data_IF_257092858783
#
_entry.id   IF_257092858783
#
_cell.length_a   1.000
_cell.length_b   1.000
_cell.length_c   1.000
_cell.angle_alpha   90.00
_cell.angle_beta   90.00
_cell.angle_gamma   90.00
#
_symmetry.space_group_name_H-M   'P 1'
#
loop_
_entity.id
_entity.type
_entity.pdbx_description
1 polymer ?
#
# COMPACT_ATOMS: atom_id res chain seq x y z
N UNK A 1 36.14 46.49 9.60
CA UNK A 1 36.34 45.68 8.24
C UNK A 1 35.17 45.77 7.36
N UNK A 2 35.34 46.92 6.47
CA UNK A 2 34.82 46.29 4.86
C UNK A 2 34.23 45.09 4.97
N UNK A 3 33.04 44.66 4.84
CA UNK A 3 32.48 43.39 4.65
C UNK A 3 32.62 43.45 2.60
N UNK A 4 33.34 43.02 2.13
CA UNK A 4 33.45 42.82 0.88
C UNK A 4 31.90 42.32 0.50
N UNK A 5 31.33 42.59 -0.25
CA UNK A 5 30.06 42.11 -0.91
C UNK A 5 30.58 41.27 -2.01
N UNK A 6 30.40 40.12 -1.84
CA UNK A 6 30.73 38.87 -3.22
C UNK A 6 29.67 39.62 -3.58
N UNK A 7 29.91 40.21 -5.13
CA UNK A 7 29.72 40.50 -6.37
C UNK A 7 29.18 39.37 -6.88
N UNK A 8 27.68 38.99 -6.48
CA UNK A 8 26.74 38.13 -7.38
C UNK A 8 26.78 37.75 -8.90
N UNK A 9 27.46 36.72 -9.29
CA UNK A 9 27.46 37.17 -10.93
C UNK A 9 26.41 37.28 -11.42
N UNK A 10 26.09 38.68 -12.10
CA UNK A 10 24.58 38.56 -12.78
C UNK A 10 24.03 37.91 -13.79
N UNK A 11 24.42 36.72 -14.47
CA UNK A 11 24.55 35.64 -15.61
C UNK A 11 23.71 34.05 -14.87
N UNK A 12 23.98 34.58 -13.37
CA UNK A 12 23.85 33.59 -13.15
C UNK A 12 23.25 33.34 -11.77
N UNK A 13 22.43 34.49 -11.01
CA UNK A 13 22.72 35.10 -10.13
C UNK A 13 23.17 34.36 -8.59
N UNK A 14 24.60 34.14 -9.01
CA UNK A 14 25.33 33.24 -8.00
C UNK A 14 24.86 31.84 -8.16
N UNK A 15 24.65 31.25 -8.83
CA UNK A 15 23.87 30.44 -8.77
C UNK A 15 25.40 29.39 -9.53
N UNK A 16 26.51 29.92 -10.49
CA UNK A 16 26.70 29.22 -10.94
C UNK A 16 27.10 28.22 -12.69
N UNK A 17 25.61 27.82 -12.54
CA UNK A 17 24.98 27.28 -14.04
C UNK A 17 23.70 28.08 -14.72
N UNK A 18 23.30 27.81 -15.90
CA UNK A 18 22.30 28.18 -16.80
C UNK A 18 21.88 26.78 -17.05
N UNK A 19 20.06 26.60 -16.88
CA UNK A 19 19.37 26.32 -17.76
C UNK A 19 19.32 27.18 -18.39
N UNK A 20 19.38 27.19 -20.04
CA UNK A 20 19.57 27.43 -21.23
C UNK A 20 17.83 27.56 -20.97
N UNK A 21 17.34 28.49 -21.27
CA UNK A 21 15.91 29.16 -21.32
C UNK A 21 15.04 28.82 -22.77
N UNK A 22 14.78 27.76 -23.37
CA UNK A 22 14.69 27.10 -24.53
C UNK A 22 13.54 26.30 -24.64
N UNK A 23 12.94 26.56 -26.11
CA UNK A 23 11.59 25.93 -25.84
C UNK A 23 12.01 24.25 -25.91
N UNK A 24 10.59 23.58 -25.36
CA UNK A 24 10.58 22.17 -25.49
C UNK A 24 10.92 21.54 -26.48
N UNK A 25 11.80 20.57 -26.73
CA UNK A 25 12.24 19.62 -27.37
C UNK A 25 13.91 20.09 -27.87
N UNK A 26 14.68 21.14 -27.68
CA UNK A 26 15.59 21.97 -27.85
C UNK A 26 16.78 20.97 -26.85
N UNK A 27 17.43 20.18 -27.99
CA UNK A 27 18.91 19.93 -26.91
C UNK A 27 19.55 19.76 -25.99
N UNK A 28 19.64 22.06 -26.06
CA UNK A 28 19.85 22.39 -24.34
C UNK A 28 18.62 22.32 -23.15
N UNK A 29 17.55 22.05 -23.91
CA UNK A 29 16.51 22.22 -22.83
C UNK A 29 16.72 21.18 -21.99
N UNK A 30 16.49 22.04 -20.41
CA UNK A 30 16.78 21.54 -19.07
C UNK A 30 18.09 21.05 -19.01
N UNK A 31 19.00 21.40 -19.71
CA UNK A 31 20.17 20.88 -19.30
C UNK A 31 21.28 21.99 -18.71
N UNK A 32 22.25 21.75 -18.01
CA UNK A 32 23.35 22.28 -17.62
C UNK A 32 24.16 22.76 -18.07
N UNK A 33 24.65 24.02 -18.37
CA UNK A 33 25.64 24.91 -18.51
C UNK A 33 26.61 25.58 -17.59
N UNK A 34 27.49 24.85 -17.47
CA UNK A 34 28.30 25.97 -16.66
C UNK A 34 28.39 27.49 -16.56
N UNK A 35 27.92 28.31 -15.77
CA UNK A 35 28.15 29.44 -15.89
C UNK A 35 29.50 30.10 -16.59
N UNK A 36 29.89 30.95 -17.05
CA UNK A 36 31.29 31.52 -17.71
C UNK A 36 31.97 31.90 -16.07
N UNK A 37 31.13 32.23 -15.14
CA UNK A 37 31.72 32.50 -13.71
C UNK A 37 32.38 31.08 -13.18
N UNK A 38 32.13 30.36 -13.58
CA UNK A 38 33.03 28.99 -12.95
C UNK A 38 34.04 28.75 -13.13
N UNK A 39 34.62 28.82 -14.61
CA UNK A 39 36.12 29.18 -15.28
C UNK A 39 37.10 28.82 -14.64
N UNK A 40 37.69 29.66 -13.43
CA UNK A 40 38.02 30.00 -12.59
C UNK A 40 38.21 29.04 -11.08
N UNK A 41 37.21 28.41 -11.18
CA UNK A 41 36.90 27.56 -9.68
C UNK A 41 37.62 26.36 -9.02
N UNK A 42 38.14 26.32 -8.26
CA UNK A 42 38.32 24.80 -8.08
C UNK A 42 37.38 23.89 -7.69
N UNK A 43 37.38 22.53 -8.12
CA UNK A 43 36.35 21.43 -7.51
C UNK A 43 35.89 21.82 -6.12
N UNK A 44 36.72 21.84 -5.21
CA UNK A 44 35.79 22.13 -4.03
C UNK A 44 35.29 23.13 -3.65
N UNK A 45 35.34 24.56 -4.08
CA UNK A 45 34.72 25.50 -4.01
C UNK A 45 33.50 25.38 -4.99
N UNK A 46 33.49 24.70 -6.13
CA UNK A 46 32.55 23.91 -6.69
C UNK A 46 31.14 23.21 -6.25
N UNK A 47 31.53 22.24 -5.52
CA UNK A 47 31.04 21.86 -4.65
C UNK A 47 29.82 22.17 -3.54
N UNK A 48 30.95 23.68 -2.52
CA UNK A 48 30.22 24.01 -1.67
C UNK A 48 29.23 25.30 -2.22
N UNK A 49 29.40 25.65 -3.91
CA UNK A 49 28.77 26.47 -4.31
C UNK A 49 26.84 25.48 -4.65
N UNK A 50 27.18 24.22 -5.19
CA UNK A 50 25.90 23.35 -5.07
C UNK A 50 25.39 23.30 -4.08
N UNK A 51 25.98 23.19 -3.05
CA UNK A 51 25.02 22.50 -1.82
C UNK A 51 24.06 24.04 -1.12
N UNK A 52 24.98 25.28 -1.07
CA UNK A 52 23.98 26.37 -0.85
C UNK A 52 22.75 26.33 -2.15
N UNK A 53 22.98 26.03 -3.38
CA UNK A 53 22.00 26.12 -4.35
C UNK A 53 20.83 24.77 -3.70
N UNK A 54 21.45 23.35 -3.76
CA UNK A 54 20.85 21.88 -3.69
C UNK A 54 19.15 22.59 -2.61
N UNK A 55 19.24 23.11 -1.62
CA UNK A 55 18.43 23.47 -0.18
C UNK A 55 18.31 22.10 0.56
N UNK A 56 19.73 21.38 0.42
CA UNK A 56 19.46 19.93 1.22
C UNK A 56 20.15 20.22 2.78
N UNK A 57 20.36 21.62 2.89
CA UNK A 57 20.73 21.89 4.04
C UNK A 57 21.60 21.29 5.51
N UNK A 58 21.10 20.12 6.79
CA UNK A 58 21.14 19.35 7.28
C UNK A 58 20.92 18.11 6.41
N UNK A 59 20.44 17.60 5.33
CA UNK A 59 20.97 16.44 4.83
C UNK A 59 21.98 16.41 4.22
N UNK A 60 23.25 17.30 3.81
CA UNK A 60 24.42 16.84 3.56
C UNK A 60 24.98 15.61 4.25
N UNK A 61 24.97 15.28 5.41
CA UNK A 61 25.44 14.14 6.11
C UNK A 61 24.97 13.07 5.69
N UNK A 62 23.76 12.89 4.83
CA UNK A 62 23.21 11.79 4.33
C UNK A 62 23.49 11.26 3.36
N UNK A 63 24.73 10.32 3.46
CA UNK A 63 25.68 9.60 1.84
C UNK A 63 25.06 8.42 2.03
N UNK A 64 25.45 7.67 1.06
CA UNK A 64 25.12 6.29 0.35
C UNK A 64 26.34 5.51 1.63
N UNK A 65 27.22 6.48 1.86
CA UNK A 65 28.23 5.69 3.19
C UNK A 65 27.71 5.59 4.68
N UNK A 66 26.83 6.82 4.89
CA UNK A 66 26.34 6.39 6.14
C UNK A 66 24.66 6.15 6.28
N UNK A 67 24.71 5.04 5.17
CA UNK A 67 23.32 4.29 5.10
C UNK A 67 23.83 3.26 5.30
N UNK A 68 22.69 2.52 6.15
CA UNK A 68 22.59 1.04 6.51
C UNK A 68 22.01 0.86 5.29
N UNK A 69 23.09 -0.16 4.69
CA UNK A 69 22.44 -1.03 3.38
C UNK A 69 21.28 -1.89 3.76
N UNK A 70 21.44 -2.83 4.58
CA UNK A 70 20.51 -3.79 4.73
C UNK A 70 18.70 -3.06 5.36
N UNK A 71 18.72 -1.42 5.90
CA UNK A 71 17.96 -1.12 6.17
C UNK A 71 17.74 -1.37 8.03
N UNK A 72 16.54 -0.22 7.95
CA UNK A 72 16.28 -0.79 9.80
C UNK A 72 15.26 -1.94 9.79
N UNK A 73 14.91 -2.33 8.81
CA UNK A 73 13.68 -3.65 9.08
C UNK A 73 14.61 -4.77 9.93
N UNK A 74 13.73 -5.95 10.52
CA UNK A 74 14.09 -7.01 11.02
C UNK A 74 13.91 -8.23 10.30
N UNK A 75 12.77 -7.75 9.05
CA UNK A 75 12.55 -9.22 8.35
C UNK A 75 12.94 -9.12 6.96
N UNK A 76 13.32 -10.27 6.58
CA UNK A 76 14.80 -10.51 5.64
C UNK A 76 14.02 -9.80 4.12
N UNK A 77 12.89 -10.21 3.69
CA UNK A 77 12.43 -9.60 2.67
C UNK A 77 12.33 -7.87 2.12
N UNK A 78 11.87 -7.22 3.34
CA UNK A 78 12.60 -5.48 3.54
C UNK A 78 13.92 -5.35 3.75
N UNK A 79 14.60 -5.90 3.96
CA UNK A 79 15.96 -5.71 4.23
C UNK A 79 16.88 -6.02 2.46
N UNK A 80 16.10 -7.41 1.68
CA UNK A 80 16.22 -7.32 0.85
C UNK A 80 15.70 -6.33 -0.71
N UNK A 81 14.82 -5.76 -0.46
CA UNK A 81 14.03 -4.53 -1.24
C UNK A 81 14.48 -3.86 -0.80
N UNK A 82 15.09 -3.39 0.60
CA UNK A 82 15.80 -2.48 1.12
C UNK A 82 17.18 -2.27 -0.03
N UNK A 83 17.97 -3.11 0.38
CA UNK A 83 19.35 -3.26 -0.41
C UNK A 83 19.08 -3.31 -2.26
N UNK A 84 18.30 -3.86 -2.76
CA UNK A 84 18.07 -3.56 -4.14
C UNK A 84 17.70 -1.96 -4.33
N UNK A 85 16.75 -1.36 -3.94
CA UNK A 85 16.56 -0.01 -3.46
C UNK A 85 17.94 0.87 -3.48
N UNK A 86 18.75 0.85 -2.74
CA UNK A 86 20.06 0.92 -2.46
C UNK A 86 21.17 0.96 -3.90
N UNK A 87 21.50 0.01 -4.00
CA UNK A 87 21.96 -0.21 -5.97
C UNK A 87 21.48 0.54 -6.67
N UNK A 88 20.09 0.54 -7.01
CA UNK A 88 19.48 0.93 -8.11
C UNK A 88 19.22 2.87 -7.95
N UNK A 89 19.24 2.89 -6.78
CA UNK A 89 19.62 4.91 -6.27
C UNK A 89 21.35 5.28 -6.85
N UNK A 90 21.79 4.17 -6.66
CA UNK A 90 23.20 4.69 -7.00
C UNK A 90 23.51 4.68 -7.91
N UNK A 91 22.96 3.50 -8.71
CA UNK A 91 23.45 3.33 -10.62
C UNK A 91 22.53 4.51 -11.26
N UNK A 92 21.81 5.45 -10.44
CA UNK A 92 20.73 6.05 -10.79
C UNK A 92 21.48 7.94 -10.57
N UNK A 93 22.05 8.03 -9.27
CA UNK A 93 22.56 9.01 -9.27
C UNK A 93 24.45 9.20 -10.03
N UNK A 94 24.84 8.26 -10.83
CA UNK A 94 25.81 8.32 -11.83
C UNK A 94 25.55 8.38 -12.92
N UNK A 95 24.21 8.42 -13.26
CA UNK A 95 23.31 8.59 -14.79
C UNK A 95 22.25 8.91 -14.32
N UNK A 96 21.29 9.84 -13.64
CA UNK A 96 20.45 10.30 -13.67
C UNK A 96 19.54 10.75 -15.24
N UNK A 97 18.81 9.62 -15.10
CA UNK A 97 17.66 9.67 -16.50
C UNK A 97 16.29 9.18 -16.11
N UNK A 98 15.22 9.84 -16.73
CA UNK A 98 13.82 9.44 -16.35
C UNK A 98 13.81 9.85 -14.79
N UNK A 99 12.54 9.02 -13.94
CA UNK A 99 12.15 9.08 -12.77
C UNK A 99 12.57 8.13 -12.32
N UNK A 100 12.49 8.52 -10.65
CA UNK A 100 12.58 7.09 -9.65
C UNK A 100 12.15 7.70 -8.75
N UNK A 101 10.74 6.92 -8.27
CA UNK A 101 10.02 6.99 -7.52
C UNK A 101 10.40 5.57 -5.79
N UNK A 102 10.82 6.47 -4.90
CA UNK A 102 11.01 5.63 -3.25
C UNK A 102 9.69 5.51 -2.60
N UNK A 103 8.88 4.07 -2.82
CA UNK A 103 7.65 4.09 -1.74
C UNK A 103 8.27 3.18 -0.73
N UNK A 104 7.28 3.60 0.31
CA UNK A 104 7.33 2.73 1.72
C UNK A 104 6.96 3.58 2.90
N UNK A 105 6.55 3.15 4.03
CA UNK A 105 6.40 3.70 4.95
C UNK A 105 7.01 4.99 5.79
N UNK A 106 6.55 5.71 6.80
CA UNK A 106 7.69 6.30 7.34
C UNK A 106 8.45 5.95 7.82
N UNK A 107 10.14 6.22 8.23
CA UNK A 107 11.06 5.47 8.71
C UNK A 107 11.86 4.43 7.96
N UNK A 108 11.17 4.70 6.65
CA UNK A 108 11.98 3.32 5.69
C UNK A 108 13.39 3.61 5.11
N UNK A 109 13.72 4.98 5.16
CA UNK A 109 15.02 5.65 4.56
C UNK A 109 15.04 6.22 3.42
N UNK A 110 13.98 6.51 3.04
CA UNK A 110 13.09 7.29 1.39
C UNK A 110 14.02 8.23 1.76
N UNK A 111 13.89 9.40 2.31
CA UNK A 111 14.63 10.79 2.50
C UNK A 111 16.13 10.50 2.65
N UNK A 112 16.54 9.51 3.11
CA UNK A 112 18.18 9.33 3.22
C UNK A 112 18.78 9.26 1.76
N UNK A 113 18.05 8.19 1.45
CA UNK A 113 18.29 7.75 0.08
C UNK A 113 17.96 8.57 -1.30
N UNK A 114 17.26 9.53 -0.78
CA UNK A 114 16.87 10.81 -1.45
C UNK A 114 18.06 11.69 -1.51
N UNK A 115 18.39 12.06 -0.48
CA UNK A 115 19.61 12.58 -0.31
C UNK A 115 20.65 12.65 -0.57
N UNK A 116 21.26 10.72 -0.22
CA UNK A 116 22.44 10.26 -0.82
C UNK A 116 22.73 10.38 -2.56
N UNK A 117 21.34 10.11 -3.24
CA UNK A 117 21.17 10.72 -4.50
C UNK A 117 21.94 12.04 -4.70
N UNK A 118 21.12 12.62 -3.85
CA UNK A 118 21.50 14.40 -4.15
C UNK A 118 23.25 14.63 -3.84
N UNK A 119 23.90 14.01 -2.88
CA UNK A 119 24.87 14.49 -2.25
C UNK A 119 26.12 13.96 -3.04
N UNK A 120 25.73 12.64 -4.01
CA UNK A 120 26.69 12.06 -5.16
C UNK A 120 26.33 12.91 -6.01
N UNK A 121 25.38 13.52 -6.50
CA UNK A 121 25.41 14.31 -7.80
C UNK A 121 26.04 15.14 -7.66
N UNK A 122 25.74 15.77 -6.26
CA UNK A 122 26.27 17.66 -6.22
C UNK A 122 28.05 17.25 -6.17
N UNK A 123 28.78 15.77 -5.79
CA UNK A 123 29.98 15.69 -5.83
C UNK A 123 30.71 15.21 -7.14
N UNK A 124 29.64 14.45 -7.64
CA UNK A 124 30.00 14.89 -9.09
C UNK A 124 29.90 16.01 -10.22
N UNK A 125 29.59 17.12 -8.82
CA UNK A 125 29.51 18.65 -9.92
C UNK A 125 28.31 18.28 -10.69
N UNK A 126 26.91 17.74 -10.37
CA UNK A 126 25.95 18.31 -11.04
C UNK A 126 25.12 18.64 -10.33
N UNK A 127 24.26 19.84 -10.45
CA UNK A 127 22.73 20.61 -9.91
C UNK A 127 21.95 19.66 -9.68
N UNK A 128 21.44 19.76 -8.39
CA UNK A 128 20.47 18.87 -7.66
C UNK A 128 19.48 19.88 -6.78
N UNK A 129 18.35 20.04 -6.70
CA UNK A 129 17.12 21.12 -6.44
C UNK A 129 16.31 20.36 -5.19
N UNK A 130 16.75 19.93 -4.01
CA UNK A 130 16.27 19.17 -3.25
C UNK A 130 15.38 20.21 -2.40
N UNK A 131 13.69 19.26 -2.52
CA UNK A 131 12.86 19.97 -1.72
C UNK A 131 11.45 19.21 -1.31
N UNK A 132 11.54 19.87 0.28
CA UNK A 132 10.33 19.17 1.03
C UNK A 132 9.00 19.35 0.64
N UNK A 133 8.04 18.73 -0.18
CA UNK A 133 7.11 19.01 -0.56
C UNK A 133 5.99 20.03 0.00
N UNK A 134 5.86 19.66 1.21
CA UNK A 134 4.89 20.24 2.07
C UNK A 134 5.41 21.63 2.20
N UNK A 135 7.13 22.02 2.55
CA UNK A 135 7.34 23.22 2.99
C UNK A 135 7.66 23.72 1.40
N UNK A 136 7.69 23.44 0.09
CA UNK A 136 7.36 24.08 -1.22
C UNK A 136 6.31 24.53 -1.30
N UNK A 137 5.18 24.27 -0.86
CA UNK A 137 3.75 24.33 -0.84
C UNK A 137 3.48 25.73 -0.39
N UNK A 138 3.78 25.63 1.00
CA UNK A 138 3.96 26.84 2.37
C UNK A 138 4.60 28.07 1.34
N UNK A 139 5.68 27.84 1.40
CA UNK A 139 6.33 29.03 0.52
C UNK A 139 5.15 29.40 -0.93
N UNK A 140 5.35 28.81 -1.82
CA UNK A 140 4.75 28.95 -2.79
C UNK A 140 2.94 29.68 -2.33
N UNK A 141 2.29 29.17 -1.43
CA UNK A 141 1.26 29.97 -0.72
C UNK A 141 1.83 31.24 -0.30
N UNK A 142 2.73 31.46 0.61
CA UNK A 142 3.01 32.54 1.59
C UNK A 142 3.61 33.67 0.43
N UNK A 143 3.80 33.39 -0.96
CA UNK A 143 4.24 34.54 -2.15
C UNK A 143 3.54 34.69 -2.63
N UNK A 144 1.83 35.08 -2.28
CA UNK A 144 0.62 35.24 -2.99
C UNK A 144 0.07 36.48 -1.84
N UNK A 145 0.49 36.57 -0.96
CA UNK A 145 0.73 37.54 0.14
C UNK A 145 0.30 39.29 -0.54
N UNK A 146 -0.05 40.04 -0.31
CA UNK A 146 0.21 41.22 -1.28
C UNK A 146 1.42 42.12 -0.74
N UNK A 147 2.65 41.98 0.00
CA UNK A 147 3.69 42.35 0.87
C UNK A 147 4.90 41.89 0.24
N UNK A 148 5.40 40.79 -0.55
CA UNK A 148 6.29 40.08 -0.72
C UNK A 148 6.88 40.94 -1.93
N UNK A 149 8.29 41.38 -1.99
CA UNK A 149 9.26 42.01 -2.62
C UNK A 149 10.20 40.27 -3.27
N UNK A 150 9.62 39.81 -2.86
CA UNK A 150 10.16 38.18 -3.40
C UNK A 150 9.41 37.58 -4.55
N UNK A 151 9.75 37.79 -5.90
CA UNK A 151 9.31 37.13 -6.95
C UNK A 151 8.85 35.57 -6.88
N UNK A 152 7.49 35.26 -6.76
CA UNK A 152 6.93 33.70 -6.91
C UNK A 152 7.06 33.43 -7.90
N UNK A 153 7.86 33.83 -9.17
CA UNK A 153 8.16 32.91 -10.27
C UNK A 153 8.95 32.26 -10.07
N UNK A 154 10.26 32.95 -9.04
CA UNK A 154 11.75 32.38 -9.46
C UNK A 154 12.13 31.04 -9.06
N UNK A 155 11.48 30.77 -7.34
CA UNK A 155 11.11 29.27 -6.85
C UNK A 155 10.83 28.19 -7.56
N UNK A 156 9.50 28.53 -8.64
CA UNK A 156 8.57 28.03 -9.32
C UNK A 156 9.66 27.53 -10.32
N UNK A 157 10.20 28.39 -11.05
CA UNK A 157 10.30 28.30 -12.35
C UNK A 157 11.83 27.76 -11.83
N UNK A 158 12.66 28.03 -10.62
CA UNK A 158 13.44 27.06 -10.65
C UNK A 158 13.22 25.62 -10.14
N UNK A 159 12.35 25.09 -9.45
CA UNK A 159 11.78 24.03 -9.48
C UNK A 159 11.01 23.04 -10.89
N UNK A 160 10.61 23.94 -11.77
CA UNK A 160 10.23 23.36 -12.90
C UNK A 160 11.80 22.78 -14.35
N UNK A 161 12.63 24.18 -13.76
CA UNK A 161 13.82 24.04 -14.77
C UNK A 161 14.96 23.34 -14.06
N UNK A 162 14.45 22.47 -12.61
CA UNK A 162 15.88 22.06 -11.85
C UNK A 162 16.63 21.21 -12.89
N UNK A 163 17.36 20.55 -13.19
CA UNK A 163 18.41 19.86 -13.67
C UNK A 163 18.11 18.37 -12.98
N UNK A 164 18.48 17.82 -11.87
CA UNK A 164 17.80 17.25 -11.07
C UNK A 164 16.80 17.26 -9.92
N UNK A 165 15.47 17.41 -9.84
CA UNK A 165 14.72 17.80 -8.84
C UNK A 165 13.84 17.07 -7.72
N UNK A 166 14.41 17.04 -6.63
CA UNK A 166 13.67 15.95 -5.38
C UNK A 166 13.37 15.79 -4.97
N UNK A 167 11.64 15.83 -5.11
CA UNK A 167 10.84 15.75 -4.25
C UNK A 167 10.51 14.65 -3.13
N UNK A 168 10.79 15.48 -1.65
CA UNK A 168 10.76 14.45 -0.85
C UNK A 168 9.33 14.37 0.13
N UNK A 169 8.66 13.18 0.28
CA UNK A 169 7.22 13.63 1.11
C UNK A 169 6.31 13.92 0.36
N UNK A 170 6.47 13.19 -0.96
CA UNK A 170 4.41 13.77 -1.76
C UNK A 170 3.81 12.61 -0.96
N UNK A 171 2.38 13.46 -0.74
CA UNK A 171 1.68 12.54 -0.21
C UNK A 171 1.20 13.19 1.26
N UNK A 172 2.11 13.48 1.90
CA UNK A 172 1.72 14.15 3.58
C UNK A 172 1.20 15.39 3.49
N UNK A 173 0.64 15.66 2.21
CA UNK A 173 0.09 17.19 2.48
C UNK A 173 -1.67 17.31 2.76
N UNK A 174 -2.45 17.85 3.13
CA UNK A 174 -3.49 18.27 3.25
C UNK A 174 -4.19 18.65 1.50
N UNK A 175 -4.76 17.89 1.10
CA UNK A 175 -5.35 17.25 -0.29
C UNK A 175 -5.89 18.59 -1.31
N UNK A 176 -5.25 19.72 -0.71
CA UNK A 176 -6.20 21.15 -1.10
C UNK A 176 -6.59 20.83 -3.03
N UNK A 177 -7.03 21.48 -3.78
CA UNK A 177 -6.98 21.78 -4.70
C UNK A 177 -6.35 22.29 -5.97
N UNK A 178 -5.61 23.35 -4.72
CA UNK A 178 -4.29 24.27 -5.41
C UNK A 178 -3.38 23.45 -5.22
N UNK A 179 -2.98 22.87 -4.12
CA UNK A 179 -1.63 21.89 -4.21
C UNK A 179 -1.63 20.77 -5.27
N UNK A 180 -2.49 20.21 -5.45
CA UNK A 180 -3.34 19.06 -6.32
C UNK A 180 -2.77 20.23 -7.78
N UNK A 181 -2.90 21.30 -8.34
CA UNK A 181 -2.88 21.95 -9.52
C UNK A 181 -1.68 22.76 -9.56
N UNK A 182 -0.41 22.55 -8.65
CA UNK A 182 0.45 23.00 -8.25
C UNK A 182 2.09 22.02 -8.66
N UNK A 183 1.31 20.75 -8.12
CA UNK A 183 1.89 19.47 -8.52
C UNK A 183 1.88 19.12 -9.43
N UNK A 184 0.72 19.10 -10.50
CA UNK A 184 0.07 18.91 -11.84
C UNK A 184 1.26 19.70 -12.69
N UNK A 185 1.00 20.58 -12.57
CA UNK A 185 2.11 22.02 -13.36
C UNK A 185 3.53 21.53 -13.64
N UNK A 186 4.21 20.99 -11.94
CA UNK A 186 5.42 20.59 -11.80
C UNK A 186 5.61 19.20 -13.06
N UNK A 187 4.73 18.20 -12.27
CA UNK A 187 4.98 16.81 -13.23
C UNK A 187 4.58 17.27 -14.77
N UNK A 188 3.70 17.72 -15.32
CA UNK A 188 3.76 17.85 -16.89
C UNK A 188 4.80 18.69 -17.63
N UNK A 189 5.43 19.62 -17.06
CA UNK A 189 6.56 20.37 -17.54
C UNK A 189 7.81 19.31 -17.56
N UNK A 190 8.17 18.77 -16.27
CA UNK A 190 9.37 17.82 -16.38
C UNK A 190 8.97 16.39 -17.28
N UNK A 191 7.84 16.20 -17.42
CA UNK A 191 7.08 15.37 -18.62
C UNK A 191 7.48 15.57 -19.99
N UNK A 192 6.92 16.59 -19.93
CA UNK A 192 7.48 17.03 -21.57
C UNK A 192 8.83 17.25 -21.63
N UNK A 193 9.56 17.76 -20.78
CA UNK A 193 11.19 17.59 -21.47
C UNK A 193 12.09 16.58 -20.59
N UNK A 194 11.21 15.57 -19.96
CA UNK A 194 12.16 14.45 -19.70
C UNK A 194 12.79 14.71 -18.61
N UNK A 195 12.41 15.76 -18.00
CA UNK A 195 13.99 16.25 -17.05
C UNK A 195 13.87 15.00 -15.96
N UNK A 196 15.43 14.57 -15.24
CA UNK A 196 15.37 13.52 -14.32
C UNK A 196 14.56 14.08 -12.71
N UNK A 197 14.14 13.51 -12.14
CA UNK A 197 13.27 13.69 -11.10
C UNK A 197 12.68 12.49 -9.95
N UNK A 198 13.63 12.68 -8.28
CA UNK A 198 13.38 12.00 -8.03
C UNK A 198 12.14 12.27 -7.01
N UNK A 199 11.21 10.81 -6.35
CA UNK A 199 10.13 11.58 -5.45
C UNK A 199 10.16 10.58 -4.51
N UNK A 200 9.99 10.94 -3.63
CA UNK A 200 10.09 9.94 -1.97
C UNK A 200 7.96 9.99 -1.72
N UNK A 201 7.69 9.10 -1.46
CA UNK A 201 6.29 8.83 -0.68
C UNK A 201 5.80 8.15 0.04
N UNK A 202 5.48 8.29 1.26
CA UNK A 202 5.31 7.49 2.53
C UNK A 202 3.64 7.04 2.55
N UNK A 203 2.73 7.64 1.63
CA UNK A 203 1.50 6.97 1.30
C UNK A 203 2.03 6.19 -0.22
N UNK A 204 0.57 5.11 0.18
CA UNK A 204 0.59 3.97 -1.67
C UNK A 204 0.18 4.83 -2.34
N UNK A 205 0.52 4.37 -3.43
CA UNK A 205 0.62 5.54 -4.74
C UNK A 205 -0.58 5.02 -5.51
N UNK A 206 -1.44 4.23 -5.22
CA UNK A 206 -3.64 5.24 -5.09
C UNK A 206 -3.48 5.44 -4.32
N UNK A 207 -3.43 6.07 -3.19
CA UNK A 207 -3.91 7.14 -2.42
C UNK A 207 -3.68 8.39 -2.62
N UNK A 208 -2.48 8.86 -3.80
CA UNK A 208 -2.14 9.92 -4.47
C UNK A 208 -3.30 10.51 -5.11
N UNK A 209 -3.16 11.73 -5.40
CA UNK A 209 -4.06 12.05 -6.56
C UNK A 209 -4.49 11.32 -7.93
N UNK A 210 -5.08 10.55 -8.42
CA UNK A 210 -5.14 10.09 -10.19
C UNK A 210 -4.22 10.51 -10.89
N UNK A 211 -4.33 11.71 -11.37
CA UNK A 211 -3.11 12.16 -12.06
C UNK A 211 -1.94 11.78 -11.80
N UNK A 212 -0.97 12.19 -10.96
CA UNK A 212 0.60 12.00 -10.34
C UNK A 212 0.46 10.74 -9.90
N UNK A 213 -0.66 9.56 -9.65
CA UNK A 213 -0.58 8.32 -9.87
C UNK A 213 -0.22 7.31 -11.10
N UNK A 214 -0.90 8.18 -11.96
CA UNK A 214 -0.69 7.81 -13.26
C UNK A 214 0.21 7.61 -13.98
N UNK A 215 1.46 9.03 -13.79
CA UNK A 215 2.58 9.54 -13.90
C UNK A 215 3.93 8.72 -13.81
N UNK A 216 3.49 8.56 -12.24
CA UNK A 216 4.45 8.03 -11.15
C UNK A 216 4.47 6.20 -11.60
N UNK A 217 3.08 5.84 -12.46
CA UNK A 217 3.19 4.20 -12.48
C UNK A 217 3.66 3.78 -13.90
N UNK A 218 3.92 5.06 -14.69
CA UNK A 218 4.42 4.63 -16.04
C UNK A 218 5.72 3.98 -15.91
N UNK A 219 5.24 2.97 -16.34
CA UNK A 219 7.09 1.97 -16.52
C UNK A 219 7.99 2.89 -17.66
N UNK A 220 7.72 3.35 -18.31
CA UNK A 220 8.34 4.07 -19.61
C UNK A 220 9.17 5.64 -18.88
N UNK A 221 8.43 5.90 -18.06
CA UNK A 221 8.72 7.21 -17.36
C UNK A 221 9.60 7.25 -16.10
N UNK A 222 8.46 6.45 -15.32
CA UNK A 222 9.08 6.08 -13.84
C UNK A 222 9.29 4.66 -13.26
N UNK A 223 10.73 4.91 -12.78
CA UNK A 223 10.82 3.22 -12.17
C UNK A 223 10.78 2.96 -10.52
N UNK A 224 9.80 2.91 -9.78
CA UNK A 224 9.36 2.28 -8.79
C UNK A 224 10.22 1.72 -7.75
N UNK A 225 10.78 2.01 -6.76
CA UNK A 225 11.44 1.18 -6.29
C UNK A 225 10.83 1.14 -4.40
N UNK A 226 10.14 0.34 -3.97
CA UNK A 226 9.73 0.19 -3.03
C UNK A 226 11.36 -0.30 -1.71
N UNK A 227 11.37 0.44 -0.61
CA UNK A 227 12.09 0.37 0.41
C UNK A 227 11.73 -0.74 1.78
N UNK A 228 10.55 -1.25 1.55
CA UNK A 228 10.35 -1.95 2.51
C UNK A 228 9.10 -2.84 2.03
N UNK A 229 8.90 -4.08 2.58
CA UNK A 229 7.44 -4.39 2.07
C UNK A 229 6.77 -4.55 2.80
N UNK A 230 5.41 -4.38 1.62
CA UNK A 230 4.14 -3.98 2.40
C UNK A 230 3.13 -4.76 2.96
N UNK A 231 3.88 -5.70 4.07
CA UNK A 231 3.49 -6.71 4.54
C UNK A 231 3.02 -6.12 5.66
N UNK A 232 3.53 -5.14 6.46
CA UNK A 232 3.82 -4.64 7.38
C UNK A 232 2.48 -2.92 7.91
N UNK A 233 2.00 -2.55 7.13
CA UNK A 233 1.40 -1.54 7.39
C UNK A 233 0.19 -2.07 8.04
N UNK A 234 -0.46 -1.82 9.30
CA UNK A 234 -1.93 -1.78 9.38
C UNK A 234 -2.99 -2.12 8.79
N UNK A 235 -2.70 -1.01 7.65
CA UNK A 235 -3.63 -1.06 6.59
C UNK A 235 -3.50 -2.88 5.77
N UNK A 236 -2.59 -3.34 5.78
CA UNK A 236 -2.46 -4.88 4.99
C UNK A 236 -2.98 -5.91 6.10
N UNK A 237 -3.08 -5.84 7.33
CA UNK A 237 -3.58 -6.60 8.61
C UNK A 237 -5.54 -7.34 8.31
N UNK A 238 -6.26 -6.29 7.70
CA UNK A 238 -7.44 -6.23 7.18
C UNK A 238 -7.58 -7.42 5.85
N UNK A 239 -8.03 -8.49 5.80
CA UNK A 239 -8.19 -9.41 4.91
C UNK A 239 -7.13 -10.38 5.38
N UNK A 240 -6.40 -10.34 5.82
CA UNK A 240 -4.90 -11.76 5.37
C UNK A 240 -5.83 -12.46 6.35
N UNK A 241 -5.13 -14.56 5.89
CA UNK A 241 -5.46 -14.96 6.65
C UNK A 241 -4.11 -14.65 7.88
N UNK A 242 -4.33 -15.14 9.31
CA UNK A 242 -3.30 -15.74 9.89
C UNK A 242 -2.36 -16.77 9.24
N UNK A 243 -1.07 -16.70 9.47
CA UNK A 243 -0.35 -17.79 8.89
C UNK A 243 -0.51 -19.31 9.42
N UNK A 244 -1.08 -19.25 11.07
CA UNK A 244 -1.34 -20.40 11.86
C UNK A 244 -2.26 -21.12 11.66
N UNK A 245 -3.49 -20.10 10.89
CA UNK A 245 -4.95 -20.85 10.07
C UNK A 245 -4.03 -21.63 8.80
N UNK A 246 -3.61 -21.14 7.86
CA UNK A 246 -2.94 -21.68 6.58
C UNK A 246 -2.76 -22.81 7.15
N UNK A 247 -1.53 -23.08 7.86
CA UNK A 247 -0.98 -23.88 8.46
C UNK A 247 -1.69 -25.31 8.59
N UNK A 248 -2.58 -24.92 9.27
CA UNK A 248 -3.69 -25.86 10.34
C UNK A 248 -5.18 -26.45 9.64
N UNK A 249 -5.82 -25.37 8.62
CA UNK A 249 -6.84 -25.30 7.96
C UNK A 249 -6.30 -25.64 6.48
N UNK A 250 -6.33 -27.18 6.41
CA UNK A 250 -5.96 -27.29 4.85
C UNK A 250 -7.35 -28.29 4.54
N UNK A 251 -6.94 -28.70 3.08
CA UNK A 251 -8.19 -30.05 3.07
C UNK A 251 -7.88 -31.30 3.20
N UNK A 252 -6.52 -31.46 3.49
CA UNK A 252 -5.95 -32.73 4.20
C UNK A 252 -5.78 -32.78 5.53
N UNK A 253 -5.82 -31.47 6.15
CA UNK A 253 -6.12 -31.51 7.26
C UNK A 253 -7.67 -31.71 7.99
N UNK A 254 -8.98 -31.10 6.70
CA UNK A 254 -9.97 -31.35 7.29
C UNK A 254 -10.55 -32.91 7.06
N UNK A 255 -11.13 -33.51 8.66
CA UNK A 255 -11.49 -34.96 8.51
C UNK A 255 -13.09 -34.64 8.59
N UNK A 256 -13.15 -35.19 7.42
CA UNK A 256 -15.17 -35.66 7.68
C UNK A 256 -15.48 -37.28 8.08
N UNK A 257 -14.86 -37.56 9.09
CA UNK A 257 -14.54 -38.48 10.20
C UNK A 257 -14.96 -38.33 11.63
N UNK A 258 -14.98 -37.03 11.77
CA UNK A 258 -15.27 -35.95 13.09
C UNK A 258 -15.29 -36.63 13.98
N UNK A 259 -15.63 -35.89 15.28
CA UNK A 259 -15.93 -36.97 16.75
C UNK A 259 -16.83 -38.41 16.61
N UNK A 260 -16.79 -39.18 15.98
CA UNK A 260 -17.91 -39.95 15.05
C UNK A 260 -18.99 -39.55 14.95
N UNK A 261 -19.22 -39.06 13.81
CA UNK A 261 -20.82 -38.77 13.40
C UNK A 261 -21.42 -39.77 13.07
N UNK A 262 -22.69 -39.51 13.19
CA UNK A 262 -23.87 -40.34 12.39
C UNK A 262 -24.06 -40.30 10.92
N UNK A 263 -24.05 -41.15 9.78
CA UNK A 263 -24.40 -41.40 8.94
C UNK A 263 -25.05 -40.73 8.35
N UNK A 264 -25.94 -39.62 8.49
CA UNK A 264 -26.03 -38.09 7.89
C UNK A 264 -25.13 -37.31 8.32
N UNK A 265 -25.11 -36.75 9.15
CA UNK A 265 -23.82 -36.40 9.51
C UNK A 265 -22.22 -36.29 8.76
N UNK A 266 -21.47 -37.23 8.63
CA UNK A 266 -20.90 -37.52 7.48
C UNK A 266 -21.12 -37.46 6.17
N UNK A 267 -22.17 -37.80 5.90
CA UNK A 267 -22.77 -37.28 4.28
C UNK A 267 -23.07 -35.90 4.26
N UNK A 268 -23.09 -35.03 5.30
CA UNK A 268 -23.17 -33.35 4.86
C UNK A 268 -21.89 -33.12 5.04
N UNK A 269 -21.15 -33.25 5.80
CA UNK A 269 -19.83 -33.17 5.48
C UNK A 269 -18.82 -33.54 4.58
N UNK A 270 -19.03 -34.73 4.02
CA UNK A 270 -18.62 -34.86 2.99
C UNK A 270 -18.66 -34.30 1.23
N UNK A 271 -20.29 -33.75 1.50
CA UNK A 271 -21.16 -32.83 0.54
C UNK A 271 -20.91 -31.46 0.84
N UNK A 272 -20.14 -31.19 1.99
CA UNK A 272 -19.56 -29.50 1.97
C UNK A 272 -17.78 -29.88 1.83
N UNK A 273 -17.38 -30.66 2.05
CA UNK A 273 -16.00 -30.79 1.92
C UNK A 273 -15.75 -30.89 0.10
N UNK A 274 -16.56 -31.89 -0.27
CA UNK A 274 -16.82 -32.12 -1.58
C UNK A 274 -16.71 -30.68 -2.89
N UNK A 275 -17.83 -29.50 -2.14
CA UNK A 275 -18.33 -28.72 -2.46
C UNK A 275 -17.30 -27.47 -2.25
N UNK A 276 -16.38 -27.60 -1.35
CA UNK A 276 -15.20 -26.55 -0.89
C UNK A 276 -13.81 -27.00 -2.27
N UNK A 277 -13.96 -28.17 -2.59
CA UNK A 277 -12.73 -28.42 -3.17
C UNK A 277 -12.96 -27.90 -4.70
N UNK A 278 -14.18 -28.36 -5.41
CA UNK A 278 -15.16 -28.05 -6.56
C UNK A 278 -14.86 -26.44 -6.52
N UNK A 279 -15.25 -25.74 -5.72
CA UNK A 279 -15.26 -23.92 -5.22
C UNK A 279 -13.63 -23.52 -5.21
N UNK A 280 -12.90 -24.48 -4.67
CA UNK A 280 -11.90 -24.41 -4.70
C UNK A 280 -10.85 -24.24 -5.99
N UNK A 281 -11.00 -25.05 -6.85
CA UNK A 281 -10.63 -25.36 -8.59
C UNK A 281 -11.29 -24.08 -9.03
N UNK A 282 -12.56 -23.76 -9.54
CA UNK A 282 -13.72 -22.49 -10.06
C UNK A 282 -14.43 -22.05 -8.88
N UNK A 283 -14.16 -21.13 -8.62
CA UNK A 283 -14.65 -20.18 -7.75
C UNK A 283 -15.86 -19.49 -9.03
N UNK A 284 -16.85 -19.78 -9.14
CA UNK A 284 -18.25 -19.16 -9.72
C UNK A 284 -19.44 -18.96 -8.63
N UNK A 285 -20.11 -17.82 -8.97
CA UNK A 285 -20.85 -16.97 -7.43
C UNK A 285 -20.64 -17.44 -6.04
N UNK A 286 -21.61 -17.64 -5.32
CA UNK A 286 -21.32 -17.90 -3.62
C UNK A 286 -21.55 -18.89 -3.50
N UNK A 287 -20.28 -19.68 -2.28
CA UNK A 287 -19.98 -20.57 -1.45
C UNK A 287 -20.70 -20.23 -0.05
N UNK A 288 -22.04 -20.32 0.54
CA UNK A 288 -22.51 -20.15 1.92
C UNK A 288 -22.38 -21.61 2.78
N UNK A 289 -21.49 -21.66 3.98
CA UNK A 289 -21.68 -22.77 4.25
C UNK A 289 -22.43 -22.12 5.89
N UNK A 290 -23.36 -23.06 5.67
CA UNK A 290 -24.56 -22.87 7.30
C UNK A 290 -24.22 -24.32 8.13
N UNK A 291 -24.22 -23.96 9.36
CA UNK A 291 -24.79 -25.17 10.68
C UNK A 291 -23.54 -24.40 12.10
N UNK A 292 -24.12 -25.48 12.82
CA UNK A 292 -23.62 -25.53 14.45
C UNK A 292 -21.49 -24.58 14.59
N UNK A 293 -21.80 -24.29 15.66
CA UNK A 293 -20.87 -23.68 16.11
C UNK A 293 -19.33 -24.92 16.14
N UNK A 294 -18.61 -25.11 15.16
CA UNK A 294 -17.40 -25.48 15.69
C UNK A 294 -17.20 -27.18 14.40
N UNK A 295 -18.29 -26.99 13.72
CA UNK A 295 -18.42 -27.79 13.01
C UNK A 295 -17.63 -27.55 11.40
N UNK A 296 -16.63 -26.72 11.66
CA UNK A 296 -15.36 -26.76 10.47
C UNK A 296 -15.92 -25.64 9.35
N UNK A 297 -16.73 -24.88 9.04
CA UNK A 297 -16.73 -23.96 8.26
C UNK A 297 -15.66 -22.80 8.29
N UNK A 298 -15.17 -22.43 8.89
CA UNK A 298 -13.83 -21.63 8.98
C UNK A 298 -12.66 -22.27 8.62
N UNK A 299 -12.92 -24.01 8.82
CA UNK A 299 -11.42 -24.60 8.39
C UNK A 299 -11.87 -24.59 6.54
N UNK A 300 -13.09 -25.34 6.22
CA UNK A 300 -13.02 -25.36 4.93
C UNK A 300 -13.03 -24.11 3.97
N UNK A 301 -13.87 -22.38 4.64
CA UNK A 301 -13.69 -21.60 4.06
C UNK A 301 -11.65 -21.05 4.00
N UNK A 302 -11.03 -21.45 5.23
CA UNK A 302 -9.69 -21.68 4.73
C UNK A 302 -8.98 -22.12 3.49
N UNK A 303 -8.90 -23.51 3.77
CA UNK A 303 -8.67 -24.84 2.84
C UNK A 303 -9.12 -24.01 1.77
N UNK A 304 -9.93 -23.22 1.12
CA UNK A 304 -10.29 -23.05 0.03
C UNK A 304 -9.60 -22.15 -0.37
N UNK A 305 -9.25 -20.65 0.44
CA UNK A 305 -8.36 -19.75 0.27
C UNK A 305 -7.25 -20.37 0.46
N UNK A 306 -6.37 -20.91 1.05
CA UNK A 306 -5.46 -21.81 1.08
C UNK A 306 -4.68 -22.03 -0.41
N UNK A 307 -6.03 -22.62 -1.25
CA UNK A 307 -5.44 -23.93 -2.36
C UNK A 307 -5.23 -22.20 -3.29
N UNK A 308 -6.29 -20.98 -3.30
CA UNK A 308 -6.12 -20.19 -3.96
C UNK A 308 -4.91 -19.06 -4.03
N UNK A 309 -4.27 -19.06 -2.78
CA UNK A 309 -3.55 -18.42 -2.73
C UNK A 309 -2.44 -18.76 -3.19
N UNK A 310 -2.08 -20.37 -3.04
CA UNK A 310 -0.60 -21.20 -3.40
C UNK A 310 -0.88 -20.93 -5.19
N UNK A 311 -1.93 -20.55 -5.80
CA UNK A 311 -2.12 -20.14 -6.98
C UNK A 311 -1.46 -18.68 -7.71
N UNK A 312 -1.47 -17.86 -6.64
CA UNK A 312 -0.96 -16.73 -6.61
C UNK A 312 -2.29 -15.74 -6.70
N UNK A 313 -3.83 -16.41 -6.33
CA UNK A 313 -4.95 -15.59 -6.52
C UNK A 313 -4.75 -14.61 -5.11
N UNK A 314 -5.50 -13.37 -5.27
CA UNK A 314 -4.96 -12.95 -3.85
C UNK A 314 -6.65 -13.21 -3.24
N UNK A 315 -6.94 -13.12 -1.79
CA UNK A 315 -8.34 -13.41 -1.17
C UNK A 315 -8.32 -12.89 -0.27
N UNK A 316 -9.46 -12.28 0.19
CA UNK A 316 -9.49 -10.97 1.03
C UNK A 316 -10.50 -11.99 2.00
N UNK A 317 -9.63 -12.25 3.59
CA UNK A 317 -10.42 -13.14 4.47
C UNK A 317 -11.00 -12.38 5.54
N UNK A 318 -11.92 -11.72 6.12
CA UNK A 318 -12.64 -10.96 7.12
C UNK A 318 -13.22 -12.03 8.11
N UNK A 319 -13.02 -12.00 9.29
CA UNK A 319 -14.27 -12.29 10.30
C UNK A 319 -15.10 -10.91 10.46
N UNK A 320 -16.19 -11.53 10.43
CA UNK A 320 -17.04 -9.89 10.22
C UNK A 320 -17.39 -8.65 11.15
N UNK A 321 -17.04 -9.32 12.17
CA UNK A 321 -17.05 -8.40 13.41
C UNK A 321 -15.80 -7.45 13.31
N UNK A 322 -14.93 -7.89 13.56
CA UNK A 322 -13.34 -7.40 13.48
C UNK A 322 -13.57 -6.38 12.37
N UNK A 323 -13.71 -6.57 11.05
CA UNK A 323 -14.15 -6.11 10.18
C UNK A 323 -14.92 -4.57 10.40
N UNK A 324 -16.02 -4.75 10.66
CA UNK A 324 -16.71 -3.81 10.94
C UNK A 324 -16.46 -2.84 12.13
N UNK A 325 -15.86 -3.45 13.17
CA UNK A 325 -14.53 -2.64 14.16
C UNK A 325 -13.93 -2.13 13.48
N UNK A 326 -12.95 -2.55 12.50
CA UNK A 326 -11.98 -1.99 11.63
C UNK A 326 -12.65 -0.72 10.53
N UNK A 327 -13.91 -1.05 10.12
CA UNK A 327 -13.92 -0.08 9.45
C UNK A 327 -14.65 1.11 10.03
N UNK A 328 -15.54 0.76 11.26
CA UNK A 328 -16.02 2.00 12.07
C UNK A 328 -14.98 2.67 12.73
N UNK A 329 -13.92 1.83 13.32
CA UNK A 329 -12.59 2.93 13.21
C UNK A 329 -11.79 3.97 12.00
N UNK A 330 -11.78 3.18 11.29
CA UNK A 330 -11.20 3.56 9.82
C UNK A 330 -12.57 5.45 9.38
N UNK A 331 -13.54 5.16 9.92
CA UNK A 331 -14.36 5.90 9.52
C UNK A 331 -14.58 7.04 10.36
N UNK A 332 -14.03 6.89 11.19
CA UNK A 332 -14.20 8.03 12.88
C UNK A 332 -12.70 8.77 13.38
N UNK A 333 -11.42 7.94 13.18
CA UNK A 333 -10.28 8.21 13.47
C UNK A 333 -9.78 9.10 12.10
N UNK A 334 -9.21 10.04 12.67
CA UNK A 334 -8.86 10.97 11.84
C UNK A 334 -7.23 11.26 11.41
N UNK A 335 -6.56 10.40 12.62
CA UNK A 335 -4.99 10.35 13.05
C UNK A 335 -4.53 8.60 12.11
N UNK A 336 -5.60 7.87 11.98
CA UNK A 336 -5.05 6.89 11.05
C UNK A 336 -4.92 7.09 9.57
N UNK A 337 -3.99 7.18 9.52
CA UNK A 337 -3.37 7.13 7.91
C UNK A 337 -3.86 6.31 6.33
N UNK A 338 -5.12 5.57 6.67
CA UNK A 338 -6.07 4.28 6.36
C UNK A 338 -7.39 5.12 5.80
N UNK A 339 -7.80 5.50 4.56
CA UNK A 339 -9.12 5.65 4.55
C UNK A 339 -10.35 4.72 4.32
N UNK A 340 -11.03 4.70 5.31
CA UNK A 340 -12.77 4.00 5.04
C UNK A 340 -12.69 3.58 3.82
N UNK A 341 -13.01 4.40 3.11
CA UNK A 341 -13.03 4.10 1.76
C UNK A 341 -12.40 2.97 0.66
N UNK A 342 -10.69 3.12 1.15
CA UNK A 342 -9.87 2.18 0.72
C UNK A 342 -9.99 0.79 0.88
N UNK A 343 -10.47 0.33 2.72
CA UNK A 343 -10.85 -0.71 2.89
C UNK A 343 -12.24 -1.29 2.37
N UNK A 344 -13.18 -0.54 2.40
CA UNK A 344 -14.30 -0.45 1.30
C UNK A 344 -14.68 -0.80 0.52
N UNK A 345 -13.55 -0.61 -0.40
CA UNK A 345 -13.40 -0.56 -1.91
C UNK A 345 -12.19 -1.86 -2.62
N UNK A 346 -12.07 -2.12 -1.23
CA UNK A 346 -11.18 -3.64 -1.25
C UNK A 346 -11.99 -4.38 -1.37
N UNK A 347 -12.46 -4.79 0.31
CA UNK A 347 -14.00 -5.76 0.63
C UNK A 347 -14.31 -5.68 -1.07
N UNK A 348 -15.27 -4.94 -1.27
CA UNK A 348 -16.27 -5.08 -2.27
C UNK A 348 -15.56 -5.55 -3.41
N UNK A 349 -14.92 -5.30 -4.10
CA UNK A 349 -14.08 -5.25 -5.01
C UNK A 349 -12.92 -6.64 -5.40
N UNK A 350 -12.56 -6.90 -4.09
CA UNK A 350 -11.60 -7.98 -4.11
C UNK A 350 -12.02 -9.69 -5.36
N UNK A 351 -10.75 -10.28 -5.54
CA UNK A 351 -11.40 -11.24 -6.74
C UNK A 351 -12.07 -12.46 -5.68
N UNK A 352 -11.93 -13.24 -4.51
CA UNK A 352 -12.56 -13.46 -3.90
C UNK A 352 -12.66 -13.37 -1.96
N UNK A 353 -13.66 -12.70 -1.58
CA UNK A 353 -14.11 -12.22 -0.41
C UNK A 353 -14.52 -13.48 0.36
N UNK A 354 -14.12 -13.79 1.58
CA UNK A 354 -14.43 -14.66 2.31
C UNK A 354 -15.04 -13.16 3.77
N UNK A 355 -16.28 -13.57 4.13
CA UNK A 355 -17.20 -13.23 5.25
C UNK A 355 -17.63 -14.06 6.44
N UNK A 356 -16.75 -14.71 6.62
CA UNK A 356 -16.50 -15.25 8.20
C UNK A 356 -17.10 -15.16 9.36
N UNK A 357 -18.09 -16.24 9.64
CA UNK A 357 -19.05 -15.64 11.10
C UNK A 357 -20.11 -14.54 11.43
N UNK A 358 -20.79 -14.53 9.37
CA UNK A 358 -21.39 -13.10 9.41
C UNK A 358 -23.02 -13.54 10.46
N UNK A 359 -23.16 -12.49 10.64
CA UNK A 359 -24.35 -13.07 12.28
C UNK A 359 -24.10 -13.11 12.84
N UNK A 360 -23.33 -13.15 13.37
CA UNK A 360 -22.30 -12.56 14.86
C UNK A 360 -22.05 -11.42 15.44
N UNK A 361 -22.23 -10.16 14.79
CA UNK A 361 -21.79 -9.13 14.86
C UNK A 361 -23.04 -8.51 15.80
N UNK A 362 -22.51 -7.26 16.31
CA UNK A 362 -23.71 -6.39 16.71
C UNK A 362 -24.73 -5.66 15.97
N UNK A 363 -25.67 -6.09 16.10
CA UNK A 363 -26.63 -5.73 15.20
C UNK A 363 -26.79 -3.95 15.04
N UNK A 364 -26.12 -3.22 14.77
CA UNK A 364 -26.26 -2.04 15.22
C UNK A 364 -26.86 -1.08 13.60
N UNK A 365 -27.12 -0.55 13.30
CA UNK A 365 -27.76 0.41 11.94
C UNK A 365 -26.77 0.67 10.91
N UNK A 366 -25.51 1.37 11.30
CA UNK A 366 -24.46 1.20 10.61
C UNK A 366 -23.79 -0.07 9.98
N UNK A 367 -23.54 -1.24 10.93
CA UNK A 367 -23.16 -2.34 10.71
C UNK A 367 -24.13 -3.14 9.48
N UNK A 368 -25.14 -3.08 9.46
CA UNK A 368 -26.37 -3.86 9.09
C UNK A 368 -26.06 -2.74 7.37
N UNK A 369 -26.38 -1.53 7.09
CA UNK A 369 -26.07 -0.84 6.34
C UNK A 369 -24.68 -0.82 5.66
N UNK A 370 -23.66 -1.12 6.16
CA UNK A 370 -22.64 -1.61 5.23
C UNK A 370 -22.40 -3.15 4.94
N UNK A 371 -23.04 -3.84 5.69
CA UNK A 371 -22.58 -5.45 4.97
C UNK A 371 -23.71 -5.36 4.10
N UNK A 372 -25.07 -4.69 3.90
CA UNK A 372 -25.95 -4.45 2.69
C UNK A 372 -25.46 -3.98 1.53
N UNK A 373 -24.67 -3.18 1.73
CA UNK A 373 -23.48 -2.66 0.74
C UNK A 373 -22.74 -3.17 0.08
N UNK A 374 -21.70 -4.19 0.76
CA UNK A 374 -20.98 -5.16 0.49
C UNK A 374 -22.12 -5.89 -0.33
N UNK A 375 -22.81 -6.80 0.39
CA UNK A 375 -23.54 -7.78 -0.26
C UNK A 375 -24.21 -7.37 -1.53
N UNK A 376 -24.95 -6.76 -1.64
CA UNK A 376 -25.63 -6.10 -3.11
C UNK A 376 -24.50 -5.80 -4.11
N UNK A 377 -23.31 -5.22 -3.56
CA UNK A 377 -22.54 -4.74 -4.55
C UNK A 377 -22.28 -6.13 -5.11
N UNK A 378 -21.33 -7.13 -4.68
CA UNK A 378 -21.21 -8.64 -4.88
C UNK A 378 -22.02 -9.65 -5.47
N UNK A 379 -23.35 -9.09 -5.05
CA UNK A 379 -24.40 -10.27 -5.44
C UNK A 379 -24.81 -9.65 -7.18
N UNK A 380 -24.69 -8.47 -7.06
CA UNK A 380 -25.16 -7.81 -8.75
C UNK A 380 -23.80 -8.40 -9.65
N UNK A 381 -22.77 -7.78 -8.84
CA UNK A 381 -21.58 -8.33 -9.82
C UNK A 381 -21.17 -9.82 -10.05
N UNK A 382 -21.99 -10.64 -9.34
CA UNK A 382 -21.66 -11.84 -9.36
C UNK A 382 -20.15 -12.75 -9.24
N UNK A 383 -19.61 -11.58 -8.06
CA UNK A 383 -18.44 -11.77 -7.49
C UNK A 383 -17.56 -13.04 -6.40
N UNK A 384 -16.94 -14.06 -6.47
CA UNK A 384 -16.62 -15.06 -5.81
C UNK A 384 -16.63 -14.16 -4.30
N UNK A 385 -17.77 -15.52 -3.61
CA UNK A 385 -17.86 -15.16 -2.43
C UNK A 385 -18.40 -16.36 -1.40
N UNK A 386 -17.64 -16.30 -0.70
CA UNK A 386 -17.85 -17.29 0.51
C UNK A 386 -18.48 -17.11 1.83
N UNK A 387 -19.32 -17.39 2.11
CA UNK A 387 -19.91 -17.20 3.40
C UNK A 387 -20.47 -17.96 4.61
N UNK A 388 -19.25 -17.92 5.99
CA UNK A 388 -19.65 -19.14 7.01
C UNK A 388 -20.69 -18.33 8.31
N UNK A 389 -21.84 -18.87 8.23
CA UNK A 389 -22.71 -18.42 9.32
C UNK A 389 -23.52 -19.51 10.11
N UNK A 390 -23.41 -19.48 11.12
CA UNK A 390 -24.37 -20.08 12.38
C UNK A 390 -25.59 -20.59 11.87
N UNK A 391 -26.86 -19.31 11.43
CA UNK A 391 -27.64 -19.72 11.64
C UNK A 391 -28.44 -18.65 9.68
N UNK A 392 -28.87 -19.51 9.80
CA UNK A 392 -29.98 -18.87 8.45
C UNK A 392 -30.52 -17.32 8.25
N UNK A 393 -30.51 -17.01 9.52
CA UNK A 393 -31.43 -15.19 9.69
C UNK A 393 -29.94 -14.22 10.25
N UNK A 394 -29.24 -14.10 9.29
CA UNK A 394 -28.30 -13.43 9.59
C UNK A 394 -28.33 -11.93 10.05
N UNK A 395 -29.99 -11.51 9.91
CA UNK A 395 -30.10 -10.33 10.58
C UNK A 395 -31.62 -10.36 10.70
N UNK A 396 -32.57 -11.18 10.59
CA UNK A 396 -34.01 -11.55 10.67
C UNK A 396 -34.66 -12.22 9.66
N UNK A 397 -35.65 -12.70 10.05
CA UNK A 397 -36.17 -13.68 9.12
C UNK A 397 -36.57 -13.35 7.97
N UNK A 398 -36.50 -11.96 7.18
CA UNK A 398 -36.98 -11.31 6.04
C UNK A 398 -35.78 -10.16 5.26
N UNK A 399 -34.33 -9.85 5.89
CA UNK A 399 -33.36 -9.40 6.03
C UNK A 399 -33.20 -9.34 4.04
N UNK A 400 -32.91 -8.35 3.56
CA UNK A 400 -32.55 -7.80 1.96
C UNK A 400 -31.30 -8.66 2.10
N UNK A 401 -30.15 -8.69 2.97
CA UNK A 401 -28.90 -9.18 3.06
C UNK A 401 -29.45 -10.41 2.47
N UNK A 402 -30.41 -11.40 3.77
CA UNK A 402 -30.56 -12.71 3.70
C UNK A 402 -31.42 -13.11 2.48
N UNK A 403 -32.40 -12.52 2.06
CA UNK A 403 -32.59 -12.96 0.39
C UNK A 403 -31.71 -12.79 -0.75
N UNK A 404 -30.08 -12.10 -0.84
CA UNK A 404 -29.62 -12.23 -1.11
C UNK A 404 -28.64 -13.42 -1.08
N UNK A 405 -28.31 -13.98 0.27
CA UNK A 405 -27.40 -15.16 0.41
C UNK A 405 -28.27 -16.30 0.19
N UNK A 406 -29.28 -16.13 -0.26
CA UNK A 406 -30.50 -17.50 -0.11
C UNK A 406 -30.44 -17.52 -1.97
N UNK A 407 -30.28 -16.54 -2.30
CA UNK A 407 -30.61 -16.62 -4.39
C UNK A 407 -29.55 -17.46 -4.50
N UNK A 408 -30.82 -19.16 -5.10
CA UNK A 408 -30.04 -19.86 -5.67
C UNK A 408 -29.45 -19.94 -7.51
N UNK A 409 -29.46 -18.11 -8.15
CA UNK A 409 -29.17 -18.13 -9.17
C UNK A 409 -27.62 -17.73 -8.91
N UNK A 410 -27.23 -17.17 -7.31
CA UNK A 410 -25.94 -16.67 -7.36
C UNK A 410 -25.37 -17.41 -6.41
N UNK A 411 -26.02 -17.73 -4.94
CA UNK A 411 -25.32 -18.75 -4.16
C UNK A 411 -25.62 -20.42 -3.87
N UNK A 412 -24.22 -20.88 -3.88
CA UNK A 412 -24.71 -22.69 -3.52
C UNK A 412 -24.76 -22.13 -2.09
N UNK A 413 -25.89 -23.21 -1.40
CA UNK A 413 -26.20 -23.19 0.53
C UNK A 413 -25.45 -24.60 0.50
N UNK A 414 -25.18 -24.61 1.64
CA UNK A 414 -24.93 -26.06 2.08
C UNK A 414 -24.86 -25.85 3.75
N UNK A 415 -25.75 -26.94 4.11
CA UNK A 415 -25.97 -27.45 5.51
C UNK A 415 -24.55 -28.09 6.07
N UNK A 416 -23.90 -28.02 7.29
CA UNK A 416 -22.75 -28.62 7.81
C UNK A 416 -23.40 -29.04 8.89
N UNK A 417 -24.06 -30.46 9.32
CA UNK A 417 -24.42 -31.07 10.11
C UNK A 417 -23.23 -31.61 11.03
N UNK A 418 -22.42 -31.77 12.27
CA UNK A 418 -21.63 -32.16 12.64
C UNK A 418 -21.89 -32.09 14.05
N UNK A 419 -21.26 -32.87 14.96
CA UNK A 419 -20.73 -32.37 16.59
C UNK A 419 -19.53 -31.63 16.51
N UNK A 420 -19.53 -30.59 17.90
CA UNK A 420 -18.56 -29.52 17.72
C UNK A 420 -16.85 -30.56 17.43
N UNK A 421 -16.27 -30.11 16.69
CA UNK A 421 -14.54 -30.77 16.47
C UNK A 421 -13.75 -30.33 17.58
N UNK A 422 -13.92 -29.53 18.42
CA UNK A 422 -13.38 -29.14 19.59
C UNK A 422 -14.22 -29.78 21.02
N UNK A 423 -14.72 -30.65 20.76
CA UNK A 423 -15.28 -31.05 22.36
C UNK A 423 -14.67 -33.07 22.04
N UNK A 424 -13.48 -32.96 22.90
CA UNK A 424 -13.23 -34.31 22.78
C UNK A 424 -13.96 -35.41 23.73
N UNK A 425 -14.52 -36.36 23.29
CA UNK A 425 -15.56 -37.14 23.64
C UNK A 425 -14.86 -38.10 24.47
N UNK A 426 -14.52 -38.01 25.91
CA UNK A 426 -13.86 -38.63 26.61
C UNK A 426 -14.28 -40.23 26.64
N UNK A 427 -13.81 -40.88 26.16
CA UNK A 427 -13.72 -42.48 25.62
C UNK A 427 -14.32 -43.14 26.88
N UNK A 428 -15.51 -43.41 27.40
CA UNK A 428 -15.49 -44.32 28.55
C UNK A 428 -14.67 -45.45 28.61
N UNK A 429 -14.15 -45.83 29.74
CA UNK A 429 -12.84 -46.75 29.56
C UNK A 429 -14.23 -48.70 29.90
N UNK A 430 -14.24 -49.11 29.17
CA UNK A 430 -15.10 -50.66 29.29
C UNK A 430 -14.21 -51.32 30.26
N UNK A 431 -13.68 -51.22 31.70
CA UNK A 431 -13.26 -51.99 32.80
C UNK A 431 -13.99 -53.04 32.90
N UNK A 432 -13.97 -54.24 32.78
CA UNK A 432 -14.39 -55.46 32.72
C UNK A 432 -14.67 -55.74 34.16
N UNK A 433 -16.24 -56.70 34.58
CA UNK A 433 -16.39 -56.99 36.08
C UNK A 433 -15.94 -58.00 35.23
N UNK A 434 -15.10 -58.92 35.93
CA UNK A 434 -14.78 -60.03 35.66
C UNK A 434 -15.39 -60.66 36.81
N UNK A 435 -15.98 -61.71 36.85
CA UNK A 435 -17.19 -63.12 37.83
C UNK A 435 -15.81 -63.12 38.48
N UNK A 436 -16.36 -63.29 39.82
CA UNK A 436 -16.01 -63.39 40.92
C UNK A 436 -16.97 -64.84 41.50
N UNK A 437 -16.68 -65.86 41.06
CA UNK A 437 -17.12 -66.90 41.81
C UNK A 437 -16.89 -67.42 42.94
N UNK A 438 -17.93 -68.00 43.94
CA UNK A 438 -17.87 -68.05 45.08
C UNK A 438 -19.00 -68.76 45.17
#
# INVERSE_FOLDING_TARGET
YPVEVEEVCPNCQGRGWLTPDVPVGHPDFGQVVACTCQANNTVGERSERLRRYSNLGYLTRLTFDTLEIQGRAQDPESQHLFSAAVAVSKAYAEEPSGWLALVGPHGSGKTHLAAAIANMCIDSGRPVFFVHVPDLLDHLRASYAPTSDITYSDLFDQVLTAPLLILDGLGAQSATPWAQEKLQQIFNHRTAGELPTVITTATELDDLDPYLASRIQNTGLCRVLETRSRLQSPAHQVGRIAPQMLKQMSFESFSTRGNSPAAHERASLEAAFNAAQAYARDPDGWLTLLGGTGVGKTHLAVAIASARLQRGQPVFFAFVPELLEDLRRYAFDHESGMSFDRVFQQVKNTPLLILDDLGQEQNTPWAVEKLYQIIVHRHNARLPTIITSSSIDVTGESGPITSRVRDPSVSMLIHMDAPDFRVKVRGGSKRGQRKASR
#
